data_IF_815542990885
#
_entry.id   IF_815542990885
#
_cell.length_a   1.000
_cell.length_b   1.000
_cell.length_c   1.000
_cell.angle_alpha   90.00
_cell.angle_beta   90.00
_cell.angle_gamma   90.00
#
_symmetry.space_group_name_H-M   'P 1'
#
loop_
_entity.id
_entity.type
_entity.pdbx_description
1 polymer ?
#
# COMPACT_ATOMS: atom_id res chain seq x y z
N UNK A 1 -10.43 0.28 13.25
CA UNK A 1 -10.13 1.96 13.28
C UNK A 1 -10.10 2.54 11.76
N UNK A 2 -11.04 2.46 10.94
CA UNK A 2 -10.66 3.12 9.38
C UNK A 2 -12.04 4.09 9.43
N UNK A 3 -11.78 5.33 8.73
CA UNK A 3 -13.20 6.21 8.56
C UNK A 3 -12.95 6.15 6.96
N UNK A 4 -14.03 6.05 6.94
CA UNK A 4 -14.92 6.26 5.22
C UNK A 4 -14.76 7.52 5.03
N UNK A 5 -14.80 8.30 3.26
CA UNK A 5 -14.71 9.36 3.26
C UNK A 5 -15.13 9.66 2.16
N UNK A 6 -15.95 11.09 1.53
CA UNK A 6 -16.28 11.40 0.33
C UNK A 6 -15.26 11.25 -0.60
N UNK A 7 -15.27 10.77 -2.11
CA UNK A 7 -17.25 10.62 -2.71
C UNK A 7 -17.73 9.71 -2.08
N UNK A 8 -18.92 9.64 -2.20
CA UNK A 8 -19.51 8.51 -1.86
C UNK A 8 -21.15 8.19 -2.37
N UNK A 9 -21.62 6.81 -3.18
CA UNK A 9 -22.82 6.82 -3.22
C UNK A 9 -23.15 5.81 -2.11
N UNK A 10 -24.64 6.54 -1.93
CA UNK A 10 -25.36 5.26 -0.45
C UNK A 10 -26.28 4.43 -1.40
N UNK A 11 -26.70 4.46 -2.38
CA UNK A 11 -27.38 3.85 -3.37
C UNK A 11 -27.04 3.29 -4.10
N UNK A 12 -25.78 2.87 -3.72
CA UNK A 12 -24.78 1.68 -4.81
C UNK A 12 -25.28 0.79 -5.11
N UNK A 13 -25.97 0.32 -6.01
CA UNK A 13 -26.40 -1.08 -6.41
C UNK A 13 -25.27 -2.05 -7.16
N UNK A 14 -24.67 -2.82 -6.61
CA UNK A 14 -23.26 -3.40 -7.68
C UNK A 14 -24.28 -4.27 -9.05
N UNK A 15 -23.21 -4.47 -9.85
CA UNK A 15 -23.69 -5.42 -10.52
C UNK A 15 -23.40 -6.79 -10.81
N UNK A 16 -23.97 -7.79 -11.38
CA UNK A 16 -23.58 -9.04 -11.34
C UNK A 16 -22.38 -10.07 -11.02
N UNK A 17 -21.47 -9.27 -11.75
CA UNK A 17 -20.42 -9.46 -11.12
C UNK A 17 -19.59 -9.18 -10.06
N UNK A 18 -19.37 -8.21 -9.89
CA UNK A 18 -19.63 -7.44 -8.25
C UNK A 18 -20.42 -8.34 -7.05
N UNK A 19 -21.50 -8.59 -7.67
CA UNK A 19 -22.43 -9.27 -6.87
C UNK A 19 -21.67 -10.68 -6.56
N UNK A 20 -21.28 -11.33 -7.47
CA UNK A 20 -20.84 -12.63 -7.32
C UNK A 20 -19.10 -12.98 -6.99
N UNK A 21 -18.59 -11.70 -6.81
CA UNK A 21 -17.36 -11.78 -6.32
C UNK A 21 -17.77 -11.72 -4.52
N UNK A 22 -18.30 -10.63 -4.40
CA UNK A 22 -18.89 -10.62 -3.44
C UNK A 22 -19.35 -11.80 -2.74
N UNK A 23 -20.31 -12.58 -3.32
CA UNK A 23 -20.63 -13.83 -2.46
C UNK A 23 -19.33 -15.00 -2.56
N UNK A 24 -18.49 -15.09 -3.86
CA UNK A 24 -17.39 -15.34 -3.54
C UNK A 24 -16.39 -15.47 -2.43
N UNK A 25 -15.94 -14.16 -1.54
CA UNK A 25 -15.82 -14.07 -0.63
C UNK A 25 -16.23 -14.26 0.53
N UNK A 26 -17.96 -14.41 0.78
CA UNK A 26 -18.21 -15.24 1.95
C UNK A 26 -18.08 -16.32 2.31
N UNK A 27 -18.39 -16.82 0.78
CA UNK A 27 -17.94 -18.59 0.66
C UNK A 27 -16.58 -19.12 0.93
N UNK A 28 -15.43 -18.23 0.88
CA UNK A 28 -14.19 -18.61 1.08
C UNK A 28 -13.87 -18.15 2.88
N UNK A 29 -14.83 -17.14 3.56
CA UNK A 29 -14.56 -16.82 4.81
C UNK A 29 -15.20 -17.69 5.14
N UNK A 30 -16.58 -17.92 5.12
CA UNK A 30 -17.70 -18.44 5.94
C UNK A 30 -17.80 -20.37 5.49
N UNK A 31 -17.40 -20.59 4.43
CA UNK A 31 -17.61 -21.71 3.80
C UNK A 31 -19.06 -21.47 3.40
N UNK A 32 -19.61 -23.22 2.65
CA UNK A 32 -20.77 -23.55 2.63
C UNK A 32 -21.30 -22.96 0.85
N UNK A 33 -22.53 -22.69 0.58
CA UNK A 33 -22.76 -22.76 -1.21
C UNK A 33 -22.66 -21.10 -1.31
N UNK A 34 -22.03 -20.65 -2.79
CA UNK A 34 -22.18 -19.00 -2.75
C UNK A 34 -23.45 -19.00 -3.26
N UNK A 35 -24.52 -19.87 -3.82
CA UNK A 35 -25.78 -19.51 -3.98
C UNK A 35 -26.48 -18.86 -3.17
N UNK A 36 -26.50 -19.44 -1.79
CA UNK A 36 -26.92 -19.28 -0.72
C UNK A 36 -26.38 -17.80 -0.19
N UNK A 37 -25.38 -16.94 -0.12
CA UNK A 37 -24.78 -16.23 0.00
C UNK A 37 -25.17 -15.07 -1.11
N UNK A 38 -25.58 -15.13 -2.31
CA UNK A 38 -25.68 -14.11 -3.22
C UNK A 38 -27.32 -14.01 -3.25
N UNK A 39 -27.94 -14.81 -2.85
CA UNK A 39 -29.18 -14.71 -2.61
C UNK A 39 -29.77 -14.09 -1.71
N UNK A 40 -28.70 -13.93 -0.47
CA UNK A 40 -28.88 -12.99 0.76
C UNK A 40 -27.97 -11.83 0.50
N UNK A 41 -27.44 -11.80 0.01
CA UNK A 41 -26.39 -10.51 -0.02
C UNK A 41 -27.75 -9.08 -0.29
N UNK A 42 -27.61 -8.24 0.58
CA UNK A 42 -28.01 -7.13 0.15
C UNK A 42 -28.48 -6.13 -1.06
N UNK A 43 -29.39 -6.26 -1.87
CA UNK A 43 -28.98 -5.03 -3.27
C UNK A 43 -28.70 -4.24 -3.47
N UNK A 44 -28.56 -2.93 -1.94
CA UNK A 44 -28.21 -1.97 -2.25
C UNK A 44 -27.06 -1.86 -1.06
N UNK A 45 -25.26 -1.66 -1.73
CA UNK A 45 -24.10 -1.86 -0.65
C UNK A 45 -23.77 -0.02 -0.61
N UNK A 46 -23.63 0.39 -0.49
CA UNK A 46 -22.90 2.04 -0.01
C UNK A 46 -21.63 2.01 -0.78
N UNK A 47 -21.08 2.09 -1.54
CA UNK A 47 -20.09 2.74 -2.25
C UNK A 47 -19.12 4.13 -1.74
N UNK A 48 -18.00 3.97 -1.40
CA UNK A 48 -17.27 5.46 -0.75
C UNK A 48 -15.97 4.98 -1.16
N UNK A 49 -15.74 5.85 -1.79
CA UNK A 49 -14.42 6.51 -2.64
C UNK A 49 -12.89 6.49 -2.02
N UNK A 50 -13.11 6.78 -0.41
CA UNK A 50 -11.72 7.08 0.57
C UNK A 50 -11.83 6.54 1.91
N UNK A 51 -10.74 6.53 2.48
CA UNK A 51 -10.45 5.70 3.74
C UNK A 51 -9.01 6.34 3.70
N UNK A 52 -9.59 6.04 5.76
CA UNK A 52 -8.11 6.83 5.94
C UNK A 52 -8.12 5.52 7.45
N UNK A 53 -6.55 5.04 7.75
CA UNK A 53 -6.71 4.45 8.52
C UNK A 53 -6.03 5.52 9.61
N UNK A 54 -6.14 5.14 10.98
CA UNK A 54 -6.51 5.93 12.18
C UNK A 54 -5.07 5.88 12.05
N UNK A 55 -4.29 6.87 12.07
CA UNK A 55 -2.59 6.86 12.67
C UNK A 55 -2.00 6.91 11.33
N UNK A 56 -2.19 6.27 10.27
CA UNK A 56 -2.47 5.84 9.17
C UNK A 56 -1.85 6.58 7.75
N UNK A 57 -2.69 5.74 7.00
CA UNK A 57 -2.67 6.03 5.50
C UNK A 57 -3.97 6.78 4.97
N UNK A 58 -4.03 7.94 4.35
CA UNK A 58 -5.13 8.10 3.25
C UNK A 58 -5.44 7.78 1.88
N UNK A 59 -6.12 6.54 1.76
CA UNK A 59 -6.35 5.56 0.08
C UNK A 59 -7.55 6.61 -0.37
N UNK A 60 -7.40 6.25 -1.88
CA UNK A 60 -8.55 6.74 -2.92
C UNK A 60 -8.67 5.64 -3.43
N UNK A 61 -9.90 5.23 -3.83
CA UNK A 61 -10.25 4.01 -4.88
C UNK A 61 -10.38 4.95 -5.94
N UNK A 62 -10.34 4.05 -7.40
CA UNK A 62 -10.29 4.21 -8.57
C UNK A 62 -11.34 5.24 -8.67
N UNK A 63 -12.07 4.71 -8.65
CA UNK A 63 -14.20 5.38 -8.30
C UNK A 63 -13.84 6.45 -8.14
N UNK A 64 -13.20 7.34 -7.02
CA UNK A 64 -13.27 8.72 -6.59
C UNK A 64 -12.00 9.76 -7.15
N UNK A 65 -10.80 8.31 -7.95
CA UNK A 65 -9.95 9.37 -8.89
C UNK A 65 -9.98 9.86 -10.00
N UNK A 66 -10.74 9.26 -10.78
CA UNK A 66 -11.54 9.51 -11.57
C UNK A 66 -12.63 10.90 -11.93
N UNK A 67 -12.60 11.45 -10.93
CA UNK A 67 -13.74 12.78 -10.05
C UNK A 67 -12.31 14.00 -10.29
N UNK A 68 -11.20 13.69 -10.13
CA UNK A 68 -10.10 14.13 -9.94
C UNK A 68 -9.83 14.66 -11.00
N UNK A 69 -8.56 16.24 -11.15
CA UNK A 69 -7.77 16.86 -12.22
C UNK A 69 -5.91 16.02 -12.15
N UNK A 70 -5.79 15.82 -13.18
CA UNK A 70 -4.69 15.01 -13.96
C UNK A 70 -3.57 15.16 -12.43
N UNK A 71 -3.11 16.48 -11.89
CA UNK A 71 -2.16 16.18 -11.26
C UNK A 71 -1.95 15.77 -9.53
N UNK A 72 -3.43 15.15 -9.21
CA UNK A 72 -3.57 14.54 -8.05
C UNK A 72 -2.72 13.23 -7.87
N UNK A 73 -1.90 13.23 -6.92
CA UNK A 73 -0.99 12.10 -6.03
C UNK A 73 -2.31 10.80 -6.43
N UNK A 74 -1.47 9.78 -6.87
CA UNK A 74 -2.44 8.05 -7.30
C UNK A 74 -2.12 7.34 -5.86
N UNK A 75 -2.84 7.63 -4.89
CA UNK A 75 -3.18 6.76 -4.06
C UNK A 75 -3.94 5.35 -3.91
N UNK A 76 -4.35 4.97 -4.95
CA UNK A 76 -5.06 3.71 -5.51
C UNK A 76 -4.64 2.68 -4.79
N UNK A 77 -2.79 2.64 -4.98
CA UNK A 77 -2.33 1.27 -5.01
C UNK A 77 -1.91 0.67 -3.58
N UNK A 78 -1.92 0.11 -3.09
CA UNK A 78 -1.94 -0.56 -1.55
C UNK A 78 -1.27 -2.47 -1.87
N UNK A 79 -0.45 -2.41 -0.49
CA UNK A 79 -0.15 -3.37 0.22
C UNK A 79 -0.98 -4.13 0.97
N UNK A 80 -1.44 -5.47 0.54
CA UNK A 80 -2.52 -6.10 1.61
C UNK A 80 -2.20 -7.45 1.33
N UNK A 81 -2.80 -8.11 2.38
CA UNK A 81 -2.24 -9.76 3.26
C UNK A 81 -3.75 -10.26 2.70
N UNK A 82 -3.15 -11.93 2.26
CA UNK A 82 -4.00 -12.44 2.21
C UNK A 82 -3.38 -13.70 2.88
N UNK A 83 -4.24 -14.58 3.60
CA UNK A 83 -3.88 -15.69 4.62
C UNK A 83 -4.82 -17.00 4.04
N UNK A 84 -3.91 -17.57 3.71
CA UNK A 84 -4.34 -19.30 2.85
C UNK A 84 -3.94 -20.14 3.85
N UNK A 85 -4.48 -21.41 4.04
CA UNK A 85 -4.50 -22.39 4.92
C UNK A 85 -3.97 -23.48 4.59
N UNK A 86 -2.95 -23.84 4.57
CA UNK A 86 -1.91 -24.87 4.48
C UNK A 86 -3.02 -26.34 4.27
N UNK A 87 -2.49 -27.51 3.98
CA UNK A 87 -3.16 -28.65 3.86
C UNK A 87 -3.24 -29.57 5.34
N UNK A 88 -1.72 -28.54 6.14
CA UNK A 88 -1.38 -28.85 7.43
C UNK A 88 -1.97 -27.80 8.42
N UNK A 89 -3.24 -27.45 7.75
CA UNK A 89 -3.99 -26.37 8.82
C UNK A 89 -2.81 -25.21 9.06
N UNK A 90 -2.00 -24.69 8.71
CA UNK A 90 -0.98 -23.96 8.98
C UNK A 90 -1.39 -22.30 7.94
N UNK A 91 -1.53 -21.22 8.70
CA UNK A 91 -1.90 -20.33 7.71
C UNK A 91 -0.90 -19.48 7.58
N UNK A 92 -0.40 -19.02 5.82
CA UNK A 92 0.38 -18.58 5.60
C UNK A 92 -0.21 -17.48 4.72
N UNK A 93 0.15 -16.27 5.35
CA UNK A 93 -0.02 -14.74 5.04
C UNK A 93 1.19 -14.46 3.97
N UNK A 94 0.16 -14.41 2.87
CA UNK A 94 0.97 -14.02 1.90
C UNK A 94 0.85 -11.89 1.26
N UNK A 95 2.22 -11.51 1.47
CA UNK A 95 2.11 -10.07 0.90
C UNK A 95 1.27 -9.51 -0.83
N UNK A 96 0.94 -8.62 -0.75
CA UNK A 96 0.32 -8.94 -2.51
C UNK A 96 0.06 -7.25 -2.56
N UNK A 97 -0.13 -6.93 -3.80
CA UNK A 97 -0.26 -5.06 -4.19
C UNK A 97 -1.08 -5.12 -5.06
N UNK A 98 -1.93 -4.26 -5.46
CA UNK A 98 -2.89 -4.04 -6.60
C UNK A 98 -3.90 -2.78 -6.21
N UNK A 99 -4.54 -2.18 -7.13
CA UNK A 99 -5.40 -1.13 -7.18
C UNK A 99 -6.25 -1.39 -6.22
N UNK A 100 -6.95 -0.46 -5.43
CA UNK A 100 -7.85 -0.47 -4.52
C UNK A 100 -8.99 0.05 -5.96
N UNK A 101 -9.89 -0.57 -6.30
CA UNK A 101 -11.51 0.31 -7.02
C UNK A 101 -12.41 0.61 -6.62
N UNK A 102 -12.96 0.01 -5.51
CA UNK A 102 -14.70 0.34 -4.53
C UNK A 102 -13.94 -0.21 -3.03
N UNK A 103 -14.88 0.84 -2.27
CA UNK A 103 -15.23 0.02 -0.89
C UNK A 103 -16.71 -0.07 -0.82
N UNK A 104 -16.70 -1.30 -0.57
CA UNK A 104 -18.09 -1.39 -0.63
C UNK A 104 -18.69 -1.87 1.44
N UNK A 105 -19.82 -1.30 1.35
CA UNK A 105 -20.17 -1.31 2.85
C UNK A 105 -21.67 -2.49 2.40
N UNK A 106 -21.28 -3.18 3.18
CA UNK A 106 -22.19 -4.61 3.16
C UNK A 106 -23.06 -5.06 4.49
N UNK A 107 -24.53 -4.58 4.62
CA UNK A 107 -25.04 -4.52 5.74
C UNK A 107 -25.80 -6.35 5.90
N UNK A 108 -25.18 -7.12 6.97
CA UNK A 108 -25.58 -8.73 6.91
C UNK A 108 -26.91 -8.68 7.79
N UNK A 109 -27.85 -9.06 7.43
CA UNK A 109 -28.48 -9.87 7.75
C UNK A 109 -28.73 -10.62 9.14
N UNK A 110 -29.56 -11.35 9.84
CA UNK A 110 -29.72 -12.35 11.11
C UNK A 110 -29.71 -13.55 10.39
N UNK A 111 -29.70 -14.06 9.32
CA UNK A 111 -29.65 -15.13 8.42
C UNK A 111 -28.72 -16.61 9.71
N UNK A 112 -28.74 -17.71 9.47
CA UNK A 112 -27.78 -17.81 10.02
C UNK A 112 -26.75 -18.56 9.43
N UNK A 113 -26.43 -18.18 8.06
CA UNK A 113 -24.97 -18.49 6.99
C UNK A 113 -24.46 -17.66 7.50
N UNK A 114 -24.91 -16.37 7.89
CA UNK A 114 -23.73 -15.86 8.14
C UNK A 114 -22.64 -15.91 9.34
N UNK A 115 -23.12 -17.31 10.38
CA UNK A 115 -22.64 -17.14 11.59
C UNK A 115 -22.21 -16.19 12.18
N UNK A 116 -20.51 -15.48 12.50
CA UNK A 116 -20.36 -14.97 13.70
C UNK A 116 -20.34 -13.15 13.22
N UNK A 117 -20.84 -13.09 11.69
CA UNK A 117 -20.80 -12.09 10.67
C UNK A 117 -22.55 -11.97 10.81
N UNK A 118 -23.16 -12.46 11.08
CA UNK A 118 -24.67 -12.01 11.43
C UNK A 118 -24.96 -10.22 12.08
N UNK A 119 -26.04 -9.93 11.62
CA UNK A 119 -26.53 -8.68 12.17
C UNK A 119 -25.31 -7.60 11.73
N UNK A 120 -24.30 -7.78 11.18
CA UNK A 120 -23.25 -7.12 11.04
C UNK A 120 -23.03 -6.16 9.98
N UNK A 121 -22.24 -5.38 10.04
CA UNK A 121 -21.51 -4.27 9.07
C UNK A 121 -20.26 -4.67 8.63
N UNK A 122 -20.25 -5.09 7.32
CA UNK A 122 -18.74 -5.73 6.48
C UNK A 122 -18.81 -4.72 5.38
N UNK A 123 -17.65 -4.07 5.67
CA UNK A 123 -16.48 -3.13 5.04
C UNK A 123 -15.19 -4.18 3.96
N UNK A 124 -16.13 -4.10 2.61
CA UNK A 124 -15.18 -4.16 1.85
C UNK A 124 -14.28 -3.95 0.67
N UNK A 125 -12.94 -4.40 0.35
CA UNK A 125 -11.93 -3.70 -0.51
C UNK A 125 -12.47 -4.68 -1.92
N UNK A 126 -12.49 -3.89 -2.86
CA UNK A 126 -12.62 -4.22 -4.54
C UNK A 126 -11.54 -4.17 -4.77
N UNK A 127 -10.61 -4.71 -4.81
CA UNK A 127 -8.95 -4.46 -5.37
C UNK A 127 -8.65 -5.28 -6.69
N UNK A 128 -7.90 -4.38 -7.44
CA UNK A 128 -7.26 -5.22 -8.92
C UNK A 128 -5.80 -5.91 -8.58
N UNK A 129 -5.66 -6.91 -8.52
CA UNK A 129 -4.41 -7.49 -8.11
C UNK A 129 -3.30 -6.95 -9.13
N UNK A 130 -2.16 -6.57 -8.82
CA UNK A 130 -0.84 -6.75 -9.58
C UNK A 130 -0.58 -8.17 -10.12
N UNK A 131 -0.23 -8.46 -11.33
CA UNK A 131 0.47 -9.73 -11.46
C UNK A 131 1.96 -9.50 -11.33
N UNK A 132 2.75 -9.66 -10.11
CA UNK A 132 3.65 -9.81 -9.53
C UNK A 132 4.39 -11.53 -9.40
N UNK A 133 5.50 -11.61 -8.97
CA UNK A 133 6.34 -12.52 -8.55
C UNK A 133 5.28 -13.03 -7.48
N UNK A 134 4.86 -12.57 -6.48
CA UNK A 134 4.60 -12.94 -5.47
C UNK A 134 5.40 -12.61 -3.89
N UNK A 135 6.26 -11.44 -4.53
CA UNK A 135 7.58 -11.32 -3.44
C UNK A 135 7.17 -9.84 -2.84
N UNK A 136 7.72 -9.54 -1.66
CA UNK A 136 7.71 -8.38 -0.75
C UNK A 136 8.34 -7.35 -1.63
N UNK A 137 7.50 -5.77 -1.52
CA UNK A 137 8.23 -5.08 -2.23
C UNK A 137 9.19 -4.21 -1.69
N UNK A 138 8.99 -4.58 -0.43
CA UNK A 138 9.48 -3.53 0.73
C UNK A 138 11.08 -4.39 1.14
N UNK A 139 10.96 -5.79 0.64
CA UNK A 139 12.79 -6.13 1.01
C UNK A 139 13.26 -6.32 -0.33
N UNK A 140 12.82 -6.22 -1.70
CA UNK A 140 13.36 -5.81 -2.85
C UNK A 140 12.40 -5.40 -4.34
N UNK A 141 13.28 -4.94 -5.50
CA UNK A 141 12.64 -4.69 -6.44
C UNK A 141 11.60 -5.62 -6.88
N UNK A 142 10.18 -4.87 -6.69
CA UNK A 142 9.07 -5.68 -7.70
C UNK A 142 8.66 -5.05 -8.84
N UNK A 143 8.14 -5.74 -10.00
CA UNK A 143 7.37 -5.12 -11.05
C UNK A 143 6.19 -5.94 -11.08
N UNK A 144 5.52 -4.93 -12.18
CA UNK A 144 4.59 -5.65 -12.65
C UNK A 144 3.87 -4.82 -14.41
N UNK A 145 3.54 -5.59 -15.30
CA UNK A 145 2.64 -4.88 -16.36
C UNK A 145 1.12 -5.39 -16.33
N UNK A 146 1.20 -5.99 -15.33
CA UNK A 146 -0.54 -6.29 -15.90
C UNK A 146 -1.02 -6.73 -14.55
N UNK A 147 -2.26 -6.84 -14.31
CA UNK A 147 -3.80 -7.31 -13.46
C UNK A 147 -4.23 -8.40 -13.61
N UNK A 148 -4.46 -9.08 -12.57
CA UNK A 148 -5.15 -9.90 -12.11
C UNK A 148 -6.69 -9.49 -12.07
N UNK A 149 -7.39 -10.53 -12.03
CA UNK A 149 -8.99 -10.27 -12.28
C UNK A 149 -9.16 -9.55 -10.83
N UNK A 150 -10.59 -8.31 -10.98
CA UNK A 150 -10.68 -7.94 -9.12
C UNK A 150 -11.00 -8.97 -7.96
N UNK A 151 -10.53 -9.15 -7.20
CA UNK A 151 -11.01 -10.05 -6.33
C UNK A 151 -12.04 -8.57 -4.75
N UNK A 152 -12.48 -9.41 -3.75
CA UNK A 152 -13.38 -8.75 -3.12
C UNK A 152 -12.74 -9.31 -1.66
N UNK A 153 -11.98 -8.52 -0.63
CA UNK A 153 -11.40 -8.89 0.45
C UNK A 153 -12.24 -7.89 1.80
N UNK A 154 -12.17 -8.05 2.59
CA UNK A 154 -12.15 -7.50 3.86
C UNK A 154 -11.24 -6.09 3.98
N UNK A 155 -11.67 -5.31 4.33
CA UNK A 155 -10.88 -3.83 3.99
C UNK A 155 -9.44 -3.69 5.21
N UNK A 156 -9.77 -4.73 6.40
CA UNK A 156 -8.54 -4.67 7.45
C UNK A 156 -7.76 -5.35 6.92
N UNK A 157 -7.83 -6.48 5.42
CA UNK A 157 -6.33 -6.81 4.74
C UNK A 157 -5.29 -5.63 4.19
N UNK A 158 -5.77 -4.66 3.90
CA UNK A 158 -5.30 -3.31 3.58
C UNK A 158 -4.20 -3.11 5.02
N UNK A 159 -3.13 -2.70 4.68
CA UNK A 159 -1.96 -2.19 5.50
C UNK A 159 -1.55 -1.05 4.91
N UNK A 160 -1.06 -0.44 4.03
CA UNK A 160 -0.68 0.69 3.41
C UNK A 160 -0.93 0.96 2.32
N UNK A 161 -0.49 2.33 2.43
CA UNK A 161 -0.51 3.26 0.44
C UNK A 161 0.68 2.47 -0.30
N UNK A 162 0.97 2.21 -1.24
CA UNK A 162 2.06 2.28 -1.93
C UNK A 162 2.23 3.05 -2.82
N UNK A 163 3.60 3.10 -3.49
CA UNK A 163 4.02 3.82 -4.53
C UNK A 163 4.10 3.28 -5.99
N UNK A 164 4.32 3.91 -7.13
CA UNK A 164 4.61 2.95 -8.20
C UNK A 164 5.08 3.82 -9.22
N UNK A 165 6.46 3.56 -9.82
CA UNK A 165 7.25 4.45 -11.06
C UNK A 165 7.30 3.63 -12.47
N UNK A 166 6.95 4.36 -12.88
CA UNK A 166 6.82 3.28 -14.92
C UNK A 166 8.61 3.80 -15.12
N UNK A 167 8.94 2.49 -15.40
CA UNK A 167 9.88 2.69 -16.06
C UNK A 167 10.35 1.52 -17.74
N UNK A 168 10.74 1.68 -18.46
CA UNK A 168 10.80 0.85 -19.58
C UNK A 168 9.72 -0.39 -20.09
N UNK A 169 8.35 0.32 -19.56
CA UNK A 169 7.10 -0.56 -19.95
C UNK A 169 6.57 -1.22 -18.79
N UNK A 170 7.52 -1.14 -17.74
CA UNK A 170 6.99 -1.92 -16.70
C UNK A 170 6.58 -0.61 -15.56
N UNK A 171 5.84 -0.90 -14.54
CA UNK A 171 5.88 -0.45 -12.90
C UNK A 171 6.47 -1.29 -12.01
N UNK A 172 7.44 -0.51 -11.17
CA UNK A 172 8.48 -0.86 -10.15
C UNK A 172 7.17 -0.33 -8.84
N UNK A 173 7.07 -1.00 -7.90
CA UNK A 173 6.57 -0.98 -6.89
C UNK A 173 6.92 -0.45 -5.41
N UNK A 174 6.97 0.88 -5.14
CA UNK A 174 7.78 1.82 -4.12
C UNK A 174 6.76 1.32 -2.77
N UNK A 175 6.83 0.28 -1.83
CA UNK A 175 6.78 0.01 -0.65
C UNK A 175 7.20 0.69 0.67
N UNK A 176 6.54 1.44 1.34
CA UNK A 176 7.33 2.75 2.56
C UNK A 176 7.21 1.92 3.89
N UNK A 177 6.40 1.11 4.09
CA UNK A 177 6.32 -0.18 5.59
C UNK A 177 6.83 -0.68 6.34
N UNK A 178 8.09 -0.85 5.36
CA UNK A 178 9.55 -1.81 6.68
C UNK A 178 10.24 -0.49 6.48
N UNK A 179 10.57 1.19 6.46
CA UNK A 179 11.21 1.90 6.78
C UNK A 179 12.44 2.04 5.71
N UNK A 180 12.42 0.72 4.91
CA UNK A 180 13.75 0.84 3.88
C UNK A 180 13.31 2.03 3.16
N UNK A 181 12.50 2.40 2.33
CA UNK A 181 12.39 4.19 1.89
C UNK A 181 12.87 4.83 2.45
N UNK A 182 13.99 5.39 2.80
CA UNK A 182 14.42 6.64 3.31
C UNK A 182 14.99 7.19 1.90
N UNK A 183 14.28 8.57 1.84
CA UNK A 183 15.29 9.54 0.88
C UNK A 183 16.24 10.04 1.54
N UNK A 184 17.75 9.55 0.98
CA UNK A 184 19.24 9.98 1.33
C UNK A 184 19.54 10.93 0.73
N UNK A 185 19.39 12.16 0.93
CA UNK A 185 19.95 13.32 0.06
C UNK A 185 21.80 13.11 0.10
N UNK A 186 21.90 12.55 -1.17
CA UNK A 186 23.51 13.18 -1.29
C UNK A 186 23.61 14.30 -1.71
N UNK A 187 24.97 14.98 -1.00
CA UNK A 187 25.30 16.61 -1.30
C UNK A 187 26.14 16.44 -2.40
N UNK A 188 25.66 16.78 -3.56
CA UNK A 188 26.64 17.09 -4.94
C UNK A 188 28.10 17.91 -4.45
N UNK A 189 28.61 17.30 -3.40
CA UNK A 189 29.97 17.80 -2.80
C UNK A 189 31.13 16.66 -3.30
N UNK A 190 31.08 15.60 -3.70
CA UNK A 190 31.80 14.89 -4.06
C UNK A 190 32.64 14.40 -5.16
N UNK A 191 30.83 14.56 -6.22
CA UNK A 191 31.21 14.49 -7.75
C UNK A 191 32.41 15.19 -8.54
N UNK A 192 33.17 16.88 -8.30
CA UNK A 192 34.32 17.29 -8.75
C UNK A 192 35.40 17.19 -8.08
N UNK A 193 35.93 16.43 -8.35
CA UNK A 193 37.26 16.01 -8.09
C UNK A 193 38.13 17.61 -7.88
N UNK A 194 38.37 18.35 -6.74
CA UNK A 194 39.22 19.45 -6.85
C UNK A 194 40.73 18.44 -6.78
N UNK A 195 41.42 18.34 -7.56
CA UNK A 195 42.87 18.22 -8.12
C UNK A 195 43.60 19.55 -6.89
N UNK A 196 44.17 18.88 -5.35
CA UNK A 196 45.00 19.44 -4.95
C UNK A 196 46.25 20.03 -5.83
N UNK A 197 46.60 20.90 -6.45
CA UNK A 197 47.86 20.97 -7.19
C UNK A 197 48.57 21.54 -6.17
N UNK A 198 49.80 21.20 -5.34
CA UNK A 198 51.23 21.80 -5.44
C UNK A 198 51.73 21.18 -4.59
N UNK A 199 52.75 20.59 -4.23
CA UNK A 199 54.25 20.47 -3.80
C UNK A 199 54.73 21.71 -3.51
N UNK A 200 55.75 22.12 -2.76
CA UNK A 200 56.67 21.37 -1.45
C UNK A 200 57.71 21.94 -1.96
N UNK A 201 58.20 22.47 -0.98
CA UNK A 201 59.83 23.32 -0.81
C UNK A 201 59.73 24.30 0.21
N UNK A 202 60.49 24.68 1.08
CA UNK A 202 62.05 24.21 1.53
C UNK A 202 62.27 24.30 2.59
N UNK A 203 63.22 23.61 3.63
CA UNK A 203 64.06 23.65 4.82
C UNK A 203 65.24 25.08 5.08
N UNK A 204 65.25 26.09 6.12
CA UNK A 204 66.47 26.76 6.23
C UNK A 204 66.42 27.00 7.64
N UNK A 205 67.19 26.50 8.07
CA UNK A 205 68.09 26.22 9.55
C UNK A 205 68.81 27.37 10.30
N UNK A 206 68.58 27.68 11.66
CA UNK A 206 69.53 27.95 12.47
C UNK A 206 69.32 29.89 13.04
N UNK A 207 69.51 29.63 14.22
CA UNK A 207 69.63 31.17 15.02
C UNK A 207 69.46 31.01 16.25
N UNK A 208 70.19 30.40 17.51
CA UNK A 208 70.20 31.15 18.30
C UNK A 208 70.16 32.17 19.28
N UNK A 209 69.74 33.03 20.49
CA UNK A 209 69.82 34.09 20.70
C UNK A 209 68.88 34.56 22.20
N UNK A 210 69.47 34.37 23.06
CA UNK A 210 69.29 34.52 24.56
C UNK A 210 68.69 36.24 24.81
N UNK A 211 67.89 35.39 26.43
CA UNK A 211 67.62 36.76 27.29
C UNK A 211 66.68 38.44 27.09
N UNK A 212 65.66 38.23 27.80
CA UNK A 212 65.76 39.28 29.16
C UNK A 212 64.85 39.31 29.63
N UNK A 213 65.36 38.71 31.43
CA UNK A 213 64.59 39.07 32.61
C UNK A 213 63.89 40.78 32.67
N UNK A 214 62.18 40.69 33.39
CA UNK A 214 62.68 41.46 33.97
C UNK A 214 60.94 41.55 34.69
N UNK A 215 60.82 41.77 36.44
CA UNK A 215 59.81 41.40 37.30
C UNK A 215 58.99 43.08 37.37
N UNK A 216 57.79 42.75 37.54
CA UNK A 216 56.93 44.03 38.60
C UNK A 216 55.68 43.07 38.57
#
# INVERSE_FOLDING_TARGET
NQVLRAPRKLQYRPDQDLRRRVSIYFQQVLGGRRTEFAAKLPEVMPLWGKVRVRGGDAMRTSFAIQRLRQESRDNTFVRYEVTYHGEKGQAITAIRYGQLEKILVCELGTQALWRDMKASTQILAVIRPCRTTGEAASQKLVEFRNFHEPIVTDLRSIKSVVGRVKTRGRWGIVDRSDGSARAVFQALGDVYGAKSDSEGEGSDVGGDGDAESEEE
#
